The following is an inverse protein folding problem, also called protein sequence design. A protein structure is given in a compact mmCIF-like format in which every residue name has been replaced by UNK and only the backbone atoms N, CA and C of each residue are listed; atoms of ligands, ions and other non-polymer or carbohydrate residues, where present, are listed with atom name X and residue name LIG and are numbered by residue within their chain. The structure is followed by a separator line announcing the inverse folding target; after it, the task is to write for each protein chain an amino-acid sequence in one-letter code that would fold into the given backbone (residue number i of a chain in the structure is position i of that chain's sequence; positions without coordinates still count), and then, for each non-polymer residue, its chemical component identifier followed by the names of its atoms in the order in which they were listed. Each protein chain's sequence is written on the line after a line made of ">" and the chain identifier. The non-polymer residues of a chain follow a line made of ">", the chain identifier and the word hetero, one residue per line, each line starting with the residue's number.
data_IF_814099444791
#
_entry.id   IF_814099444791
#
_cell.length_a   1.000
_cell.length_b   1.000
_cell.length_c   1.000
_cell.angle_alpha   90.00
_cell.angle_beta   90.00
_cell.angle_gamma   90.00
#
_symmetry.space_group_name_H-M   'P 1'
#
loop_
_entity.id
_entity.type
_entity.pdbx_description
1 polymer ?
#
# COMPACT_ATOMS: atom_id res chain seq x y z
N UNK A 1 7.73 -18.04 29.06
CA UNK A 1 6.47 -17.88 27.68
C UNK A 1 7.38 -16.98 26.61
N UNK A 2 8.01 -17.51 25.48
CA UNK A 2 8.76 -16.83 24.52
C UNK A 2 7.45 -15.71 24.35
N UNK A 3 7.83 -14.37 23.80
CA UNK A 3 6.63 -14.10 23.11
C UNK A 3 6.28 -14.17 22.34
N UNK A 4 5.10 -13.83 21.95
CA UNK A 4 4.35 -14.82 20.51
C UNK A 4 4.75 -13.51 19.63
N UNK A 5 5.47 -13.45 18.31
CA UNK A 5 5.57 -12.72 17.02
C UNK A 5 4.62 -11.81 16.75
N UNK A 6 5.19 -10.42 16.83
CA UNK A 6 4.23 -9.86 16.69
C UNK A 6 4.53 -9.51 14.86
N UNK A 7 3.14 -8.95 14.59
CA UNK A 7 3.04 -8.63 13.18
C UNK A 7 4.02 -6.73 13.12
N UNK A 8 5.08 -7.18 12.18
CA UNK A 8 6.39 -6.26 11.43
C UNK A 8 5.19 -5.30 10.75
N UNK A 9 6.12 -4.08 10.60
CA UNK A 9 5.34 -3.14 10.06
C UNK A 9 6.16 -2.18 9.13
N UNK A 10 6.09 -1.38 8.06
CA UNK A 10 7.45 -1.01 6.97
C UNK A 10 6.27 0.40 6.68
N UNK A 11 6.40 1.03 6.18
CA UNK A 11 6.94 2.21 5.00
C UNK A 11 7.65 1.54 3.52
N UNK A 12 6.73 1.53 2.09
CA UNK A 12 7.38 1.41 1.22
C UNK A 12 7.87 2.96 0.29
N UNK A 13 8.70 3.28 0.53
CA UNK A 13 9.35 4.20 -0.55
C UNK A 13 9.41 4.28 -1.34
N UNK A 14 9.48 5.14 -2.84
CA UNK A 14 9.21 4.82 -4.06
C UNK A 14 9.24 5.94 -5.11
N UNK A 15 8.89 5.80 -6.25
CA UNK A 15 8.75 6.10 -7.58
C UNK A 15 7.20 5.54 -8.09
N UNK A 16 6.09 6.45 -8.38
CA UNK A 16 4.77 5.87 -9.34
C UNK A 16 5.52 6.06 -10.72
N UNK A 17 5.73 5.14 -11.54
CA UNK A 17 6.24 4.68 -12.74
C UNK A 17 4.61 5.63 -13.58
N UNK A 18 4.43 6.83 -13.68
CA UNK A 18 4.00 7.06 -14.77
C UNK A 18 3.45 6.79 -16.23
N UNK A 19 2.35 5.81 -16.56
CA UNK A 19 2.58 5.57 -17.86
C UNK A 19 3.53 7.08 -18.74
N UNK A 20 4.33 5.65 -19.90
CA UNK A 20 5.06 7.20 -21.01
C UNK A 20 4.06 7.65 -21.61
N UNK A 21 4.02 9.35 -21.31
CA UNK A 21 3.44 9.76 -21.71
C UNK A 21 2.58 11.14 -20.55
N UNK A 22 2.79 10.58 -19.78
CA UNK A 22 2.28 11.97 -18.45
C UNK A 22 2.49 12.46 -17.89
N UNK A 23 2.35 13.72 -18.04
CA UNK A 23 2.73 14.87 -17.26
C UNK A 23 2.98 14.50 -15.58
N UNK A 24 4.07 15.26 -15.17
CA UNK A 24 4.22 14.87 -13.78
C UNK A 24 3.19 15.56 -13.10
N UNK A 25 2.23 14.73 -11.75
CA UNK A 25 1.53 15.70 -11.54
C UNK A 25 1.89 16.65 -10.54
N UNK A 26 1.83 17.98 -11.55
CA UNK A 26 1.67 19.21 -10.35
C UNK A 26 0.31 19.26 -9.97
N UNK A 27 0.11 20.07 -9.27
CA UNK A 27 -0.97 20.11 -8.07
C UNK A 27 -1.83 20.55 -8.51
N UNK A 28 -3.03 19.90 -9.07
CA UNK A 28 -4.62 20.48 -9.51
C UNK A 28 -5.39 19.61 -8.92
N UNK A 29 -5.70 20.78 -8.33
CA UNK A 29 -7.18 20.63 -7.39
C UNK A 29 -8.11 19.93 -8.16
N UNK A 30 -8.50 18.60 -8.41
CA UNK A 30 -9.35 18.29 -9.05
C UNK A 30 -11.28 18.74 -8.75
N UNK A 31 -11.65 19.81 -9.57
CA UNK A 31 -12.79 20.12 -10.29
C UNK A 31 -13.21 19.48 -11.73
N UNK A 32 -13.55 18.46 -11.46
CA UNK A 32 -14.55 18.26 -12.69
C UNK A 32 -15.94 17.97 -13.55
N UNK A 33 -16.01 18.61 -13.70
CA UNK A 33 -17.16 18.65 -14.06
C UNK A 33 -17.42 18.16 -15.86
N UNK A 34 -18.82 17.95 -15.34
CA UNK A 34 -19.50 16.78 -16.55
C UNK A 34 -19.12 16.93 -18.16
N UNK A 35 -18.93 15.69 -18.79
CA UNK A 35 -19.05 15.69 -20.24
C UNK A 35 -18.97 14.35 -21.32
N UNK A 36 -20.08 13.97 -21.55
CA UNK A 36 -20.24 13.02 -22.07
C UNK A 36 -19.61 12.54 -23.45
N UNK A 37 -18.22 11.39 -23.65
CA UNK A 37 -18.49 10.94 -25.31
C UNK A 37 -18.54 9.56 -25.13
N UNK A 38 -18.95 8.52 -26.39
CA UNK A 38 -19.22 7.55 -26.31
C UNK A 38 -17.87 6.89 -27.17
N UNK A 39 -17.77 5.30 -26.19
CA UNK A 39 -16.77 4.53 -26.97
C UNK A 39 -17.21 3.40 -26.23
N UNK A 40 -17.20 2.16 -26.97
CA UNK A 40 -17.89 0.79 -27.00
C UNK A 40 -17.68 0.43 -25.48
N UNK A 41 -18.32 -0.34 -24.67
CA UNK A 41 -18.45 -0.98 -23.02
C UNK A 41 -17.37 -1.31 -23.05
N UNK A 42 -16.21 -1.22 -22.34
CA UNK A 42 -15.18 -1.70 -21.78
C UNK A 42 -16.23 -1.31 -20.25
N UNK A 43 -16.16 -2.67 -19.11
CA UNK A 43 -16.60 -2.36 -17.98
C UNK A 43 -16.18 -1.14 -17.62
N UNK A 44 -16.73 0.11 -16.55
CA UNK A 44 -16.36 0.97 -16.58
C UNK A 44 -16.01 0.89 -15.37
N UNK A 45 -14.19 0.95 -14.74
CA UNK A 45 -14.12 1.02 -13.24
C UNK A 45 -12.60 0.06 -12.50
N UNK A 46 -12.13 -0.16 -13.53
CA UNK A 46 -10.35 -0.93 -13.62
C UNK A 46 -9.43 0.20 -14.28
N UNK A 47 -9.10 1.03 -13.64
CA UNK A 47 -7.81 1.82 -14.27
C UNK A 47 -6.61 1.06 -14.19
N UNK A 48 -6.10 1.01 -15.19
CA UNK A 48 -4.44 0.74 -15.34
C UNK A 48 -4.11 1.25 -13.81
N UNK A 49 -3.26 -0.03 -13.07
CA UNK A 49 -2.60 0.18 -11.43
C UNK A 49 -0.81 0.85 -12.36
N UNK A 50 -0.72 2.05 -11.72
CA UNK A 50 0.47 2.71 -12.38
C UNK A 50 1.61 1.85 -11.90
N UNK A 51 2.37 1.36 -12.78
CA UNK A 51 3.80 1.13 -12.43
C UNK A 51 4.20 1.40 -11.26
N UNK A 52 4.67 0.31 -10.15
CA UNK A 52 5.16 0.51 -8.72
C UNK A 52 6.70 0.53 -8.60
N UNK A 53 7.64 1.58 -8.33
CA UNK A 53 8.99 1.13 -8.31
C UNK A 53 9.45 1.50 -6.57
N UNK A 54 9.29 0.35 -5.63
CA UNK A 54 10.07 0.31 -4.91
C UNK A 54 11.62 0.87 -4.67
N UNK A 55 12.02 1.33 -3.96
CA UNK A 55 13.57 2.17 -3.62
C UNK A 55 13.71 2.06 -2.48
N UNK A 56 12.98 1.62 -1.19
CA UNK A 56 13.67 1.28 0.01
C UNK A 56 12.18 0.95 0.75
N UNK A 57 12.38 0.39 1.71
CA UNK A 57 11.59 -0.26 2.85
C UNK A 57 11.75 0.46 4.42
N UNK A 58 11.03 0.95 4.82
CA UNK A 58 11.06 2.08 5.46
C UNK A 58 10.51 1.16 6.98
N UNK A 59 11.47 0.49 7.75
CA UNK A 59 10.61 -0.31 8.81
C UNK A 59 10.42 0.73 9.94
N UNK A 60 8.73 0.50 10.51
CA UNK A 60 8.40 1.22 11.40
C UNK A 60 7.79 0.08 12.35
N UNK A 61 7.81 0.75 14.46
CA UNK A 61 6.73 0.22 15.03
C UNK A 61 6.12 0.03 15.50
N UNK A 62 5.21 -1.21 15.89
CA UNK A 62 3.86 -1.06 15.63
C UNK A 62 3.72 -0.82 16.70
N UNK A 63 2.43 0.07 16.97
CA UNK A 63 2.25 0.60 18.13
C UNK A 63 0.73 0.73 18.31
N UNK A 64 0.14 -0.76 17.44
CA UNK A 64 -1.15 -1.11 17.78
C UNK A 64 -1.47 -1.11 19.41
N UNK A 65 -2.81 -1.06 19.85
CA UNK A 65 -3.02 -1.43 21.55
C UNK A 65 -4.43 -1.68 21.21
N UNK A 66 -4.59 -2.95 22.13
CA UNK A 66 -3.98 -3.29 23.14
C UNK A 66 -2.40 -3.96 22.35
N UNK A 67 -1.63 -4.01 23.35
CA UNK A 67 -0.30 -4.63 22.84
C UNK A 67 -0.46 -6.26 22.30
N UNK A 68 -1.47 -6.80 23.29
CA UNK A 68 -1.50 -8.41 23.00
C UNK A 68 -2.48 -8.56 21.61
N UNK A 69 -2.88 -7.68 21.14
CA UNK A 69 -3.16 -8.18 19.26
C UNK A 69 -2.53 -7.92 18.35
N UNK A 70 -1.16 -6.85 18.92
CA UNK A 70 -0.16 -6.89 18.49
C UNK A 70 0.43 -8.29 17.24
N UNK A 71 -0.02 -9.16 17.38
CA UNK A 71 0.24 -10.87 16.38
C UNK A 71 -0.47 -10.60 15.19
N UNK A 72 -1.65 -9.37 15.34
CA UNK A 72 -2.62 -9.88 13.86
C UNK A 72 -3.06 -8.46 13.42
N UNK A 73 -2.66 -7.39 14.40
CA UNK A 73 -2.94 -6.55 13.96
C UNK A 73 -1.93 -5.23 14.12
N UNK A 74 -1.33 -4.18 12.92
CA UNK A 74 -0.61 -3.33 12.91
C UNK A 74 -0.99 -1.76 13.02
N UNK A 75 -0.18 -0.80 13.89
CA UNK A 75 -0.67 0.60 13.29
C UNK A 75 1.06 1.02 13.62
N UNK A 76 1.05 2.22 12.00
CA UNK A 76 2.68 2.29 12.05
C UNK A 76 2.81 3.87 13.23
N UNK A 77 3.65 3.58 13.99
CA UNK A 77 4.21 5.11 14.49
C UNK A 77 4.06 6.27 14.00
N UNK A 78 3.28 7.10 14.73
CA UNK A 78 3.08 8.46 13.63
C UNK A 78 4.14 9.28 13.74
N UNK A 79 5.10 8.84 14.27
CA UNK A 79 6.59 9.96 14.23
C UNK A 79 7.79 9.38 13.09
N UNK A 80 7.07 8.06 13.31
CA UNK A 80 8.10 7.25 12.15
C UNK A 80 7.78 7.71 10.75
N UNK A 81 6.17 7.48 10.79
CA UNK A 81 5.56 8.22 9.48
C UNK A 81 6.08 9.25 8.80
N UNK A 82 5.71 10.21 9.89
CA UNK A 82 6.07 12.27 9.52
C UNK A 82 7.85 12.17 9.08
N UNK A 83 8.73 11.12 9.59
CA UNK A 83 10.05 10.78 9.34
C UNK A 83 10.14 10.23 8.04
N UNK A 84 9.64 9.09 7.46
CA UNK A 84 9.56 8.51 6.49
C UNK A 84 9.26 9.68 5.48
N UNK A 85 8.26 10.18 5.50
CA UNK A 85 7.48 11.06 4.53
C UNK A 85 8.16 12.13 4.30
N UNK A 86 8.79 12.85 5.28
CA UNK A 86 10.12 13.93 4.99
C UNK A 86 11.65 13.67 4.54
N UNK A 87 12.02 12.87 4.88
CA UNK A 87 13.35 11.61 4.04
C UNK A 87 13.14 11.52 2.63
N UNK A 88 11.80 10.98 2.55
CA UNK A 88 10.90 10.81 1.16
C UNK A 88 11.24 11.64 0.46
N UNK A 89 10.31 13.19 0.87
CA UNK A 89 10.53 14.02 -0.16
C UNK A 89 12.07 14.62 -0.50
N UNK A 90 12.64 15.17 0.40
CA UNK A 90 14.23 14.62 0.51
C UNK A 90 15.21 14.39 -1.16
N UNK A 91 14.18 13.37 -1.16
CA UNK A 91 15.00 12.59 -2.03
C UNK A 91 14.26 12.60 -3.13
N UNK A 92 13.37 12.83 -4.02
CA UNK A 92 12.21 12.87 -4.44
C UNK A 92 11.43 11.57 -4.99
N UNK A 93 11.37 10.70 -3.56
CA UNK A 93 10.39 9.95 -3.66
C UNK A 93 9.49 9.80 -2.74
N UNK A 94 7.93 9.05 -3.33
CA UNK A 94 6.98 9.54 -2.54
C UNK A 94 6.89 7.86 -1.49
N UNK A 95 5.59 8.03 -0.64
CA UNK A 95 5.03 6.77 0.65
C UNK A 95 4.25 6.12 -0.91
N UNK A 96 4.74 5.43 -1.25
CA UNK A 96 3.98 4.22 -2.12
C UNK A 96 2.68 3.76 -1.14
N UNK A 97 2.74 3.24 0.02
CA UNK A 97 2.04 2.49 0.77
C UNK A 97 2.81 1.88 1.89
N UNK A 98 2.31 0.87 2.53
CA UNK A 98 2.74 0.14 3.55
C UNK A 98 3.13 -1.68 3.07
N UNK A 99 3.96 -2.07 4.19
CA UNK A 99 4.16 -3.63 4.31
C UNK A 99 3.66 -4.21 5.26
N UNK A 100 3.44 -5.52 5.86
CA UNK A 100 3.49 -5.79 7.19
C UNK A 100 3.22 -7.19 6.92
N UNK A 101 3.57 -8.03 7.87
CA UNK A 101 3.40 -9.71 8.09
C UNK A 101 2.18 -10.38 8.66
N UNK A 102 1.83 -11.47 8.33
CA UNK A 102 1.12 -12.12 8.88
C UNK A 102 1.66 -13.54 9.56
N UNK A 103 2.15 -13.17 10.91
CA UNK A 103 2.71 -14.55 11.30
C UNK A 103 1.91 -15.64 11.38
N UNK A 104 1.06 -15.97 11.48
CA UNK A 104 -0.10 -17.01 11.56
C UNK A 104 -0.79 -17.09 10.62
N UNK A 105 -1.41 -16.43 9.38
CA UNK A 105 -1.99 -16.57 8.35
C UNK A 105 -1.77 -16.55 7.11
N UNK A 106 -2.19 -16.68 5.97
CA UNK A 106 -1.83 -16.37 4.27
C UNK A 106 -1.57 -14.82 4.01
N UNK A 107 -0.90 -14.51 3.23
CA UNK A 107 -0.10 -13.44 2.36
C UNK A 107 -1.66 -12.43 1.96
N UNK A 108 -2.95 -12.54 2.51
CA UNK A 108 -3.75 -11.71 1.83
C UNK A 108 -4.33 -11.07 2.45
N UNK A 109 -4.55 -9.51 1.82
CA UNK A 109 -5.73 -8.67 3.27
C UNK A 109 -6.50 -9.34 3.68
N UNK A 110 -6.79 -8.61 5.25
CA UNK A 110 -7.88 -9.45 6.31
C UNK A 110 -9.08 -8.32 5.76
N UNK A 111 -10.01 -8.44 6.68
CA UNK A 111 -11.15 -7.36 6.55
C UNK A 111 -10.45 -5.90 7.24
N UNK A 112 -9.67 -6.30 7.74
CA UNK A 112 -9.39 -5.10 9.12
C UNK A 112 -8.16 -4.35 8.77
N UNK A 113 -7.32 -4.90 7.49
CA UNK A 113 -6.34 -4.02 6.58
C UNK A 113 -7.60 -3.38 5.43
N UNK A 114 -7.92 -3.75 5.02
CA UNK A 114 -9.23 -3.35 4.07
C UNK A 114 -9.58 -1.94 4.41
N UNK A 115 -10.17 -1.91 5.55
CA UNK A 115 -10.75 -1.01 6.21
C UNK A 115 -10.17 0.19 6.92
N UNK A 116 -8.54 -0.21 7.14
CA UNK A 116 -7.44 0.93 8.13
C UNK A 116 -6.75 1.55 6.45
N UNK A 117 -6.92 0.77 5.28
CA UNK A 117 -6.07 1.33 4.85
C UNK A 117 -6.56 2.65 3.80
N UNK A 118 -5.45 3.29 3.80
CA UNK A 118 -6.10 5.09 2.83
C UNK A 118 -5.88 4.29 1.45
N UNK A 119 -6.61 4.23 0.87
CA UNK A 119 -6.72 3.63 -0.74
C UNK A 119 -6.18 4.78 -1.56
N UNK A 120 -6.17 5.17 -2.54
CA UNK A 120 -5.28 3.75 -3.02
C UNK A 120 -3.69 3.59 -2.43
N UNK A 121 -3.32 2.35 -2.53
CA UNK A 121 -2.21 1.98 -1.83
C UNK A 121 -1.64 0.57 -2.19
N UNK A 122 -0.32 0.91 -1.89
CA UNK A 122 0.64 -0.71 -2.48
C UNK A 122 0.51 -1.56 -0.92
N UNK A 123 -0.09 -2.55 -0.64
CA UNK A 123 0.45 -3.13 0.47
C UNK A 123 1.21 -4.50 -0.45
N UNK A 124 1.97 -4.55 0.46
CA UNK A 124 3.07 -5.94 0.80
C UNK A 124 2.63 -6.41 2.18
N UNK A 125 2.49 -7.74 1.53
CA UNK A 125 1.90 -9.10 2.86
C UNK A 125 3.04 -10.25 2.86
N UNK A 126 3.98 -9.86 3.85
CA UNK A 126 4.69 -11.83 3.86
C UNK A 126 3.99 -12.54 5.18
N UNK A 127 4.19 -13.73 4.81
CA UNK A 127 3.74 -14.74 5.90
C UNK A 127 4.40 -16.02 5.85
N UNK A 128 5.08 -16.57 7.41
CA UNK A 128 5.91 -17.68 7.17
C UNK A 128 5.04 -18.72 5.81
N UNK A 129 3.91 -19.20 5.88
CA UNK A 129 2.85 -19.97 4.80
C UNK A 129 3.46 -19.79 3.42
N UNK A 130 4.14 -19.29 3.34
CA UNK A 130 5.01 -19.08 2.28
C UNK A 130 6.58 -18.54 1.96
N UNK A 131 7.35 -19.02 3.08
CA UNK A 131 8.49 -18.47 2.85
C UNK A 131 9.09 -17.10 2.99
N UNK A 132 8.04 -16.66 3.37
CA UNK A 132 7.99 -14.92 3.45
C UNK A 132 8.03 -14.38 2.18
N UNK A 133 7.92 -15.18 0.83
CA UNK A 133 8.01 -14.39 -0.20
C UNK A 133 6.80 -13.57 -0.22
N UNK A 134 7.18 -12.04 -0.88
CA UNK A 134 6.18 -11.18 -0.50
C UNK A 134 4.77 -11.39 -1.48
N UNK A 135 3.38 -11.14 -0.90
CA UNK A 135 2.57 -11.39 -1.66
C UNK A 135 2.05 -9.36 -2.02
N UNK A 136 2.00 -9.21 -3.07
CA UNK A 136 1.41 -7.57 -3.74
C UNK A 136 0.55 -7.59 -3.88
N UNK A 137 -0.25 -6.56 -3.25
CA UNK A 137 -2.03 -6.19 -3.62
C UNK A 137 -1.72 -4.75 -3.55
N UNK A 138 -2.87 -4.23 -4.73
CA UNK A 138 -2.87 -2.69 -5.36
C UNK A 138 -4.76 -3.07 -4.27
N UNK A 139 -5.00 -1.43 -3.26
CA UNK A 139 -5.83 -1.40 -2.73
C UNK A 139 -6.36 -0.12 -3.48
N UNK A 140 -7.49 -0.62 -4.31
CA UNK A 140 -8.58 0.30 -5.50
C UNK A 140 -9.00 1.39 -4.11
N UNK A 141 -9.11 2.23 -4.52
CA UNK A 141 -10.30 3.27 -4.50
C UNK A 141 -11.40 3.22 -4.99
N UNK A 142 -12.97 2.76 -3.58
CA UNK A 142 -13.90 2.57 -4.09
C UNK A 142 -14.98 3.62 -3.40
N UNK A 143 -16.46 3.83 -4.02
CA UNK A 143 -17.45 4.73 -3.28
C UNK A 143 -17.85 4.73 -1.86
N UNK A 144 -16.63 4.80 -1.38
CA UNK A 144 -17.06 4.52 0.61
C UNK A 144 -17.17 3.11 1.57
N UNK A 145 -17.37 2.05 0.71
CA UNK A 145 -17.59 1.22 1.52
C UNK A 145 -15.93 0.26 2.07
N UNK A 146 -15.16 -0.50 1.12
CA UNK A 146 -14.18 -0.57 1.47
C UNK A 146 -13.37 -0.71 -0.23
N UNK A 147 -11.79 -0.81 0.83
CA UNK A 147 -11.13 -0.92 -0.81
C UNK A 147 -11.16 -2.27 -1.24
N UNK A 148 -11.46 -2.71 -2.88
CA UNK A 148 -10.88 -3.62 -3.17
C UNK A 148 -9.35 -4.05 -3.62
N UNK A 149 -8.81 -5.60 -3.31
CA UNK A 149 -7.88 -5.65 -3.41
C UNK A 149 -7.48 -6.44 -4.30
N UNK A 150 -6.40 -5.92 -5.66
CA UNK A 150 -6.24 -6.61 -6.57
C UNK A 150 -4.57 -7.11 -6.33
N UNK A 151 -4.49 -8.32 -7.05
CA UNK A 151 -2.84 -8.94 -6.64
C UNK A 151 -2.08 -8.39 -7.46
N UNK A 152 -0.86 -8.13 -7.94
CA UNK A 152 -0.24 -7.60 -8.22
C UNK A 152 1.01 -8.36 -8.60
N UNK A 153 1.48 -8.43 -9.71
CA UNK A 153 2.59 -9.30 -9.95
C UNK A 153 4.31 -8.27 -9.52
N UNK A 154 5.46 -8.94 -9.43
CA UNK A 154 6.59 -8.41 -9.40
C UNK A 154 7.47 -9.13 -9.91
N UNK A 155 8.86 -8.67 -9.57
CA UNK A 155 10.08 -8.90 -9.93
C UNK A 155 11.38 -7.64 -9.12
N UNK A 156 12.06 -8.26 -8.93
CA UNK A 156 13.65 -7.34 -8.33
C UNK A 156 13.72 -7.00 -9.23
N UNK A 157 14.69 -5.93 -9.15
CA UNK A 157 14.89 -5.16 -10.29
C UNK A 157 16.53 -4.77 -9.80
N UNK A 158 17.66 -5.07 -10.54
CA UNK A 158 18.71 -4.96 -10.26
C UNK A 158 19.57 -3.67 -10.40
#
# INVERSE_FOLDING_TARGET
>A
MAAQPQEGCALLLGEACSAPGASPPGIEAAQAGIGAADAPLAAPGAGAVPAQRIRLIWPCLNVWEPTAERTRRFRLDPREQLLAQRWARERELQVLGAAHSHPCSDPVPSATDLALAFAPTLQLILSPLTDWEPACWWLEIQDEERPTPRPLRWRMVD
#
